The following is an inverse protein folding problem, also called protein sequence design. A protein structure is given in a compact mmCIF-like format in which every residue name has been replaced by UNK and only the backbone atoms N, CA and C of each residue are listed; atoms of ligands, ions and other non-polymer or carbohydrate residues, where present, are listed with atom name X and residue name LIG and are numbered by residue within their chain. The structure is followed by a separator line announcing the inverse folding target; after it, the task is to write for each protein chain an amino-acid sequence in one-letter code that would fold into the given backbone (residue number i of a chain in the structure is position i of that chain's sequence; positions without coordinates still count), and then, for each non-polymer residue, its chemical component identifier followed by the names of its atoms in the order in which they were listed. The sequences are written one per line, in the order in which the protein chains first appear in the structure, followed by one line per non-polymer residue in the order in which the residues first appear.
data_IF_497890728013
#
_entry.id   IF_497890728013
#
_cell.length_a   1.000
_cell.length_b   1.000
_cell.length_c   1.000
_cell.angle_alpha   90.00
_cell.angle_beta   90.00
_cell.angle_gamma   90.00
#
_symmetry.space_group_name_H-M   'P 1'
#
loop_
_entity.id
_entity.type
_entity.pdbx_description
1 polymer ?
#
# COMPACT_ATOMS: atom_id res chain seq x y z
N UNK A 1 27.40 -19.33 17.41
CA UNK A 1 26.39 -18.77 16.75
C UNK A 1 25.18 -18.02 17.17
N UNK A 2 25.21 -16.95 17.62
CA UNK A 2 23.81 -16.22 18.19
C UNK A 2 23.15 -16.08 16.96
N UNK A 3 22.05 -16.54 17.53
CA UNK A 3 20.85 -16.37 16.47
C UNK A 3 19.99 -14.65 16.85
N UNK A 4 20.57 -13.77 16.74
CA UNK A 4 20.12 -12.53 16.34
C UNK A 4 18.56 -12.66 15.97
N UNK A 5 17.92 -12.61 17.08
CA UNK A 5 16.19 -12.48 17.02
C UNK A 5 16.15 -11.00 16.49
N UNK A 6 15.35 -10.94 15.14
CA UNK A 6 14.79 -9.66 14.49
C UNK A 6 13.75 -9.19 14.99
N UNK A 7 13.83 -8.28 16.08
CA UNK A 7 12.82 -7.73 16.50
C UNK A 7 12.00 -6.89 15.25
N UNK A 8 10.65 -7.48 15.30
CA UNK A 8 9.68 -6.93 14.34
C UNK A 8 8.97 -5.34 14.81
N UNK A 9 9.49 -4.65 14.23
CA UNK A 9 9.08 -3.16 14.87
C UNK A 9 7.01 -3.04 14.09
N UNK A 10 6.93 -3.19 14.81
CA UNK A 10 5.17 -2.40 14.14
C UNK A 10 5.12 -1.25 14.56
N UNK A 11 4.74 -0.78 12.95
CA UNK A 11 4.64 0.78 12.81
C UNK A 11 3.48 1.12 13.10
N UNK A 12 2.92 1.32 14.92
CA UNK A 12 2.06 2.29 15.13
C UNK A 12 2.02 3.62 14.89
N UNK A 13 1.19 4.16 13.73
CA UNK A 13 0.97 5.38 13.43
C UNK A 13 -0.85 5.54 13.93
N UNK A 14 -1.19 6.14 14.82
CA UNK A 14 -2.51 6.64 15.23
C UNK A 14 -3.02 7.98 14.30
N UNK A 15 -3.79 7.75 13.44
CA UNK A 15 -4.31 8.65 12.77
C UNK A 15 -5.30 9.58 13.01
N UNK A 16 -5.12 10.84 13.33
CA UNK A 16 -5.93 11.77 14.05
C UNK A 16 -7.65 11.36 13.52
N UNK A 17 -8.67 11.53 14.02
CA UNK A 17 -10.10 10.80 13.74
C UNK A 17 -10.70 12.01 12.72
N UNK A 18 -10.50 13.31 12.54
CA UNK A 18 -10.74 13.82 11.38
C UNK A 18 -10.22 13.44 10.10
N UNK A 19 -9.02 12.77 9.99
CA UNK A 19 -8.80 11.95 8.54
C UNK A 19 -9.71 10.61 8.04
N UNK A 20 -10.45 10.31 9.16
CA UNK A 20 -11.47 9.12 9.02
C UNK A 20 -12.75 9.43 8.99
N UNK A 21 -13.22 11.00 9.48
CA UNK A 21 -14.63 11.58 9.69
C UNK A 21 -15.71 11.59 8.39
N UNK A 22 -14.64 11.92 7.08
CA UNK A 22 -15.02 11.57 5.87
C UNK A 22 -15.51 10.20 5.46
N UNK A 23 -16.52 9.50 4.80
CA UNK A 23 -17.22 8.67 4.20
C UNK A 23 -15.91 8.05 3.29
N UNK A 24 -14.98 7.92 4.05
CA UNK A 24 -13.65 7.48 3.02
C UNK A 24 -13.41 6.39 2.53
N UNK A 25 -14.74 5.28 2.24
CA UNK A 25 -14.88 4.51 1.84
C UNK A 25 -15.67 4.80 0.41
N UNK A 26 -15.75 5.86 0.27
CA UNK A 26 -16.21 6.14 -1.61
C UNK A 26 -14.35 6.38 -2.46
N UNK A 27 -13.36 6.83 -1.46
CA UNK A 27 -12.20 7.53 -1.65
C UNK A 27 -11.12 6.12 -2.76
N UNK A 28 -11.05 5.97 -3.26
CA UNK A 28 -10.19 5.25 -4.19
C UNK A 28 -8.52 5.03 -3.60
N UNK A 29 -7.75 3.86 -3.42
CA UNK A 29 -6.47 3.58 -2.51
C UNK A 29 -5.63 3.75 -3.45
N UNK A 30 -4.89 4.87 -3.57
CA UNK A 30 -3.44 4.64 -4.26
C UNK A 30 -2.30 4.20 -3.62
N UNK A 31 -2.03 2.95 -4.65
CA UNK A 31 -1.06 2.46 -4.10
C UNK A 31 0.70 2.57 -5.28
N UNK A 32 1.87 2.09 -4.22
CA UNK A 32 3.08 2.00 -4.96
C UNK A 32 2.97 0.67 -5.36
N UNK A 33 1.96 -0.12 -5.43
CA UNK A 33 2.00 -1.54 -6.05
C UNK A 33 2.94 -2.30 -5.35
N UNK A 34 3.67 -2.39 -3.90
CA UNK A 34 4.31 -3.24 -3.30
C UNK A 34 3.61 -4.38 -2.91
N UNK A 35 4.10 -6.02 -2.82
CA UNK A 35 3.22 -6.95 -2.54
C UNK A 35 2.64 -6.57 -0.96
N UNK A 36 3.15 -5.80 0.52
CA UNK A 36 2.81 -5.06 1.40
C UNK A 36 1.21 -4.26 0.96
N UNK A 37 1.33 -3.66 -0.04
CA UNK A 37 0.27 -3.10 -0.34
C UNK A 37 -1.03 -3.77 -1.31
N UNK A 38 -0.56 -4.49 -1.99
CA UNK A 38 -1.71 -4.92 -2.87
C UNK A 38 -1.74 -6.90 -2.21
N UNK A 39 -1.01 -7.32 -1.47
CA UNK A 39 -1.07 -8.68 -1.38
C UNK A 39 -2.23 -9.12 -0.64
N UNK A 40 -2.75 -10.11 -1.39
CA UNK A 40 -3.94 -10.61 -1.79
C UNK A 40 -4.93 -10.65 -0.37
N UNK A 41 -3.42 -11.43 1.10
CA UNK A 41 -4.11 -12.00 1.96
C UNK A 41 -3.71 -11.06 3.09
N UNK A 42 -2.68 -10.58 3.19
CA UNK A 42 -2.11 -9.22 3.75
C UNK A 42 -1.86 -7.92 3.39
N UNK A 43 -1.86 -7.94 2.04
CA UNK A 43 -2.06 -6.62 1.55
C UNK A 43 -2.92 -5.23 2.22
N UNK A 44 -2.20 -4.53 2.57
CA UNK A 44 -3.16 -2.81 2.98
C UNK A 44 -4.65 -2.81 2.14
N UNK A 45 -4.41 -3.17 0.88
CA UNK A 45 -5.81 -3.57 0.09
C UNK A 45 -7.03 -4.47 0.54
N UNK A 46 -6.44 -5.64 0.69
CA UNK A 46 -6.64 -6.61 1.49
C UNK A 46 -7.75 -6.34 2.90
N UNK A 47 -6.75 -5.46 3.48
CA UNK A 47 -7.49 -5.20 4.89
C UNK A 47 -8.24 -4.22 4.48
N UNK A 48 -8.28 -3.04 3.97
CA UNK A 48 -9.46 -2.00 4.01
C UNK A 48 -10.69 -2.72 3.19
N UNK A 49 -10.63 -3.64 2.09
CA UNK A 49 -11.49 -4.66 1.64
C UNK A 49 -12.41 -5.36 2.48
N UNK A 50 -12.10 -5.80 3.57
CA UNK A 50 -12.57 -6.35 5.04
C UNK A 50 -13.82 -5.37 5.68
N UNK A 51 -13.33 -3.97 5.55
CA UNK A 51 -13.99 -2.81 6.15
C UNK A 51 -15.38 -2.15 5.71
N UNK A 52 -14.57 -2.13 3.89
CA UNK A 52 -14.96 -1.37 3.12
C UNK A 52 -15.04 -1.84 1.57
N UNK A 53 -16.00 -3.07 1.30
CA UNK A 53 -16.03 -3.82 -0.04
C UNK A 53 -15.94 -3.24 -1.25
N UNK A 54 -16.39 -1.67 -1.17
CA UNK A 54 -16.91 -0.69 -2.76
C UNK A 54 -15.31 -0.39 -2.66
N UNK A 55 -14.53 -0.15 -1.65
CA UNK A 55 -12.95 0.20 -2.09
C UNK A 55 -12.27 -0.46 -3.44
N UNK A 56 -12.00 0.65 -3.77
CA UNK A 56 -11.44 0.16 -5.42
C UNK A 56 -9.51 0.74 -5.14
N UNK A 57 -8.81 -0.57 -5.87
CA UNK A 57 -7.10 0.56 -5.87
C UNK A 57 -6.91 0.69 -6.97
N UNK A 58 -6.09 1.97 -6.93
CA UNK A 58 -5.11 2.16 -8.36
C UNK A 58 -3.84 2.31 -7.84
N UNK A 59 -3.15 1.89 -8.99
CA UNK A 59 -1.32 2.21 -8.76
C UNK A 59 -1.21 3.77 -8.80
N UNK A 60 -0.54 3.84 -8.25
CA UNK A 60 0.07 5.77 -8.03
C UNK A 60 0.56 6.03 -9.60
N UNK A 61 0.18 6.80 -10.37
CA UNK A 61 0.72 6.98 -11.38
C UNK A 61 2.20 7.41 -11.42
N UNK A 62 2.61 8.48 -10.31
CA UNK A 62 4.00 8.36 -10.00
C UNK A 62 5.29 7.31 -10.22
N UNK A 63 4.55 6.36 -9.50
CA UNK A 63 5.44 4.83 -9.62
C UNK A 63 5.26 4.30 -10.78
N UNK A 64 4.21 4.33 -11.04
CA UNK A 64 3.95 4.14 -12.74
C UNK A 64 4.74 4.81 -13.80
N UNK A 65 5.01 6.30 -13.72
CA UNK A 65 5.72 6.47 -14.91
C UNK A 65 7.29 6.55 -14.63
N UNK A 66 7.70 6.37 -12.98
CA UNK A 66 8.94 6.01 -12.91
C UNK A 66 9.45 4.40 -13.52
N UNK A 67 8.37 3.58 -13.10
CA UNK A 67 8.72 1.99 -13.70
C UNK A 67 8.15 2.28 -15.38
N UNK A 68 7.59 2.96 -16.43
CA UNK A 68 7.56 3.02 -17.67
C UNK A 68 8.91 3.62 -17.68
N UNK A 69 9.49 4.54 -17.30
CA UNK A 69 11.04 5.47 -17.60
C UNK A 69 12.24 4.68 -17.56
N UNK A 70 11.87 3.77 -16.40
CA UNK A 70 13.32 2.48 -16.18
C UNK A 70 13.32 1.05 -17.27
N UNK A 71 12.48 1.45 -17.57
CA UNK A 71 12.34 0.21 -18.90
C UNK A 71 12.85 0.20 -20.10
N UNK A 72 13.17 1.14 -20.16
CA UNK A 72 13.48 2.11 -21.68
C UNK A 72 14.53 2.51 -21.57
N UNK A 73 15.67 2.28 -20.24
CA UNK A 73 16.75 2.19 -19.62
C UNK A 73 17.61 0.99 -19.86
N UNK A 74 16.93 0.16 -20.15
CA UNK A 74 17.50 -1.61 -20.19
C UNK A 74 17.80 -1.72 -21.49
N UNK A 75 17.72 -1.22 -22.31
CA UNK A 75 18.16 -1.17 -23.78
C UNK A 75 19.12 -0.67 -24.24
N UNK A 76 20.18 -1.08 -23.65
CA UNK A 76 21.81 -0.68 -24.53
C UNK A 76 22.75 -1.60 -23.60
#
# INVERSE_FOLDING_TARGET
MSSTSKKRVTFNRQYHESYLKYDFVETGICTDGAAATTGRLSGLTARIKEVASESESTHCLIHREVLGSRKNVTGI
#
